data_IF_728578123659
#
_entry.id   IF_728578123659
#
_cell.length_a   1.000
_cell.length_b   1.000
_cell.length_c   1.000
_cell.angle_alpha   90.00
_cell.angle_beta   90.00
_cell.angle_gamma   90.00
#
_symmetry.space_group_name_H-M   'P 1'
#
loop_
_entity.id
_entity.type
_entity.pdbx_description
1 polymer ?
#
# COMPACT_ATOMS: atom_id res chain seq x y z
N UNK A 1 -15.82 -35.90 -70.14
CA UNK A 1 -16.77 -35.63 -69.18
C UNK A 1 -15.42 -35.40 -67.75
N UNK A 2 -15.35 -36.23 -67.16
CA UNK A 2 -14.82 -36.33 -65.80
C UNK A 2 -13.91 -34.80 -66.11
N UNK A 3 -12.86 -34.37 -66.67
CA UNK A 3 -11.30 -33.47 -66.64
C UNK A 3 -12.24 -31.88 -67.07
N UNK A 4 -13.83 -31.92 -67.58
CA UNK A 4 -14.04 -30.60 -67.45
C UNK A 4 -14.62 -30.38 -66.44
N UNK A 5 -15.24 -31.36 -65.50
CA UNK A 5 -16.05 -31.05 -64.26
C UNK A 5 -15.16 -30.70 -63.20
N UNK A 6 -13.55 -31.14 -63.47
CA UNK A 6 -12.37 -31.24 -62.24
C UNK A 6 -12.17 -29.18 -62.53
N UNK A 7 -12.05 -29.48 -63.59
CA UNK A 7 -11.23 -27.89 -64.07
C UNK A 7 -12.71 -26.59 -63.75
N UNK A 8 -13.99 -26.58 -63.85
CA UNK A 8 -15.29 -26.16 -63.19
C UNK A 8 -15.02 -25.86 -61.57
N UNK A 9 -14.68 -26.95 -61.11
CA UNK A 9 -14.84 -26.94 -59.84
C UNK A 9 -13.57 -26.15 -59.05
N UNK A 10 -12.42 -26.31 -60.04
CA UNK A 10 -11.00 -25.87 -59.59
C UNK A 10 -11.29 -24.38 -59.81
N UNK A 11 -11.82 -23.97 -60.95
CA UNK A 11 -12.90 -22.45 -61.20
C UNK A 11 -13.63 -21.74 -59.57
N UNK A 12 -14.18 -22.75 -59.66
CA UNK A 12 -15.44 -22.47 -58.53
C UNK A 12 -14.72 -21.83 -57.15
N UNK A 13 -13.61 -22.73 -56.87
CA UNK A 13 -12.92 -23.39 -55.38
C UNK A 13 -11.70 -21.51 -55.65
N UNK A 14 -11.36 -21.13 -56.96
CA UNK A 14 -10.46 -19.91 -56.56
C UNK A 14 -11.74 -18.70 -57.06
N UNK A 15 -12.60 -18.64 -57.37
CA UNK A 15 -13.45 -17.53 -56.98
C UNK A 15 -14.02 -17.21 -55.83
N UNK A 16 -14.09 -18.38 -54.61
CA UNK A 16 -14.04 -18.23 -53.77
C UNK A 16 -12.77 -17.25 -52.44
N UNK A 17 -12.12 -17.56 -52.81
CA UNK A 17 -11.03 -17.18 -52.25
C UNK A 17 -10.49 -15.40 -52.59
N UNK A 18 -11.39 -14.75 -53.10
CA UNK A 18 -11.55 -13.19 -53.65
C UNK A 18 -12.43 -12.54 -52.88
N UNK A 19 -13.16 -12.96 -51.79
CA UNK A 19 -14.09 -12.14 -51.22
C UNK A 19 -13.16 -12.06 -50.06
N UNK A 20 -12.36 -10.93 -50.22
CA UNK A 20 -11.31 -10.61 -49.16
C UNK A 20 -11.54 -9.39 -48.80
N UNK A 21 -11.79 -9.03 -47.43
CA UNK A 21 -12.49 -8.14 -46.67
C UNK A 21 -11.93 -6.86 -47.21
N UNK A 22 -12.77 -5.74 -48.18
CA UNK A 22 -12.65 -4.77 -48.21
C UNK A 22 -11.69 -3.49 -47.05
N UNK A 23 -10.47 -3.75 -47.53
CA UNK A 23 -9.79 -3.21 -46.97
C UNK A 23 -10.13 -1.64 -47.55
N UNK A 24 -10.75 -0.70 -47.01
CA UNK A 24 -10.87 0.79 -47.47
C UNK A 24 -9.29 1.43 -47.81
N UNK A 25 -9.11 1.41 -48.43
CA UNK A 25 -7.94 1.94 -48.18
C UNK A 25 -7.32 3.42 -48.80
N UNK A 26 -9.25 3.89 -48.92
CA UNK A 26 -9.28 5.21 -49.05
C UNK A 26 -9.44 6.15 -47.90
N UNK A 27 -8.85 5.78 -46.87
CA UNK A 27 -9.06 6.64 -45.90
C UNK A 27 -7.78 7.71 -46.24
N UNK A 28 -8.51 8.58 -46.32
CA UNK A 28 -7.83 10.31 -46.21
C UNK A 28 -6.80 10.77 -45.42
N UNK A 29 -5.60 11.14 -45.28
CA UNK A 29 -4.97 11.30 -43.88
C UNK A 29 -5.55 11.89 -43.03
N UNK A 30 -6.35 13.02 -43.60
CA UNK A 30 -7.66 13.72 -42.53
C UNK A 30 -8.55 12.67 -41.59
N UNK A 31 -8.94 11.34 -42.04
CA UNK A 31 -9.07 10.76 -41.48
C UNK A 31 -8.54 9.97 -40.09
N UNK A 32 -7.39 9.68 -40.45
CA UNK A 32 -5.97 9.38 -39.18
C UNK A 32 -5.78 10.37 -38.40
N UNK A 33 -6.38 11.54 -38.68
CA UNK A 33 -6.82 12.25 -37.61
C UNK A 33 -7.93 12.63 -36.85
N UNK A 34 -8.58 12.61 -36.76
CA UNK A 34 -9.47 12.06 -36.52
C UNK A 34 -9.21 11.89 -34.50
N UNK A 35 -8.99 12.53 -34.26
CA UNK A 35 -9.31 12.61 -32.42
C UNK A 35 -10.36 11.81 -31.81
N UNK A 36 -10.03 10.70 -31.03
CA UNK A 36 -10.72 9.79 -30.81
C UNK A 36 -12.27 10.76 -30.40
N UNK A 37 -13.56 10.37 -31.32
CA UNK A 37 -14.10 11.17 -30.50
C UNK A 37 -14.92 10.37 -29.00
N UNK A 38 -14.89 11.23 -27.80
CA UNK A 38 -15.72 11.09 -27.04
C UNK A 38 -16.72 10.67 -27.07
N UNK A 39 -17.42 9.05 -26.47
CA UNK A 39 -18.89 8.94 -26.83
C UNK A 39 -19.69 10.06 -25.89
N UNK A 40 -20.83 9.55 -26.61
CA UNK A 40 -21.71 10.91 -26.60
C UNK A 40 -22.50 11.17 -25.22
N UNK A 41 -22.10 10.26 -24.31
CA UNK A 41 -22.43 10.42 -22.79
C UNK A 41 -21.65 11.55 -22.36
N UNK A 42 -20.39 11.73 -22.48
CA UNK A 42 -19.07 12.46 -22.11
C UNK A 42 -19.29 13.83 -22.72
N UNK A 43 -20.52 14.47 -23.62
CA UNK A 43 -20.27 15.52 -24.86
C UNK A 43 -20.80 16.47 -23.67
N UNK A 44 -21.34 16.80 -22.81
CA UNK A 44 -22.06 17.92 -21.67
C UNK A 44 -21.03 18.29 -20.91
N UNK A 45 -20.35 16.92 -20.33
CA UNK A 45 -19.31 17.06 -19.67
C UNK A 45 -18.02 17.47 -20.00
N UNK A 46 -17.38 17.28 -20.95
CA UNK A 46 -16.64 18.11 -21.97
C UNK A 46 -17.21 19.53 -22.17
N UNK A 47 -18.05 19.80 -22.61
CA UNK A 47 -18.66 20.99 -22.87
C UNK A 47 -18.68 22.24 -21.74
N UNK A 48 -18.91 21.75 -20.58
CA UNK A 48 -18.91 22.38 -19.68
C UNK A 48 -17.91 22.58 -19.13
N UNK A 49 -16.68 21.65 -19.19
CA UNK A 49 -15.06 21.69 -18.42
C UNK A 49 -14.20 22.50 -19.52
N UNK A 50 -14.60 22.73 -20.91
CA UNK A 50 -14.02 23.55 -22.08
C UNK A 50 -14.72 24.64 -21.46
N UNK A 51 -15.98 25.11 -21.14
CA UNK A 51 -16.35 26.76 -20.63
C UNK A 51 -15.51 27.11 -19.58
N UNK A 52 -15.64 26.10 -18.69
CA UNK A 52 -14.47 26.28 -17.43
C UNK A 52 -13.26 26.96 -17.57
N UNK A 53 -12.21 25.98 -18.64
CA UNK A 53 -11.00 26.38 -19.26
C UNK A 53 -11.32 27.92 -20.23
N UNK A 54 -12.19 28.09 -20.82
CA UNK A 54 -12.27 28.97 -21.91
C UNK A 54 -12.45 30.65 -21.02
N UNK A 55 -12.79 30.46 -19.50
CA UNK A 55 -13.52 31.42 -18.61
C UNK A 55 -11.97 31.55 -17.96
N UNK A 56 -10.67 31.18 -18.20
CA UNK A 56 -9.43 30.95 -17.61
C UNK A 56 -9.38 30.14 -16.01
N UNK A 57 -9.89 29.21 -16.34
CA UNK A 57 -9.67 27.76 -15.37
C UNK A 57 -8.68 27.27 -16.25
N UNK A 58 -8.05 26.09 -15.40
CA UNK A 58 -7.01 25.42 -15.38
C UNK A 58 -6.88 24.15 -15.26
N UNK A 59 -6.07 22.88 -15.40
CA UNK A 59 -6.32 21.86 -14.59
C UNK A 59 -5.39 22.53 -13.82
N UNK A 60 -6.10 21.22 -12.38
CA UNK A 60 -5.08 21.01 -11.30
C UNK A 60 -5.07 19.69 -10.65
N UNK A 61 -4.68 18.90 -11.12
CA UNK A 61 -4.81 17.19 -10.86
C UNK A 61 -4.28 17.05 -9.26
N UNK A 62 -4.27 15.93 -8.87
CA UNK A 62 -3.88 16.05 -7.26
C UNK A 62 -2.50 15.55 -7.15
N UNK A 63 -1.32 15.94 -7.01
CA UNK A 63 -0.12 15.64 -6.90
C UNK A 63 0.57 14.18 -6.45
N UNK A 64 -0.31 13.43 -5.12
CA UNK A 64 -0.24 12.43 -4.82
C UNK A 64 -1.12 11.45 -4.44
N UNK A 65 -0.74 10.48 -4.32
CA UNK A 65 -1.69 9.31 -3.65
C UNK A 65 -2.03 8.71 -5.12
N UNK A 66 -3.19 7.91 -5.27
CA UNK A 66 -3.28 6.46 -5.95
C UNK A 66 -4.55 7.51 -7.21
N UNK A 67 -5.02 8.43 -6.84
CA UNK A 67 -6.15 9.11 -8.09
C UNK A 67 -5.92 10.59 -8.52
N UNK A 68 -4.62 10.50 -8.82
CA UNK A 68 -3.57 11.49 -9.77
C UNK A 68 -4.52 12.22 -11.13
N UNK A 69 -5.64 11.80 -11.49
CA UNK A 69 -5.90 11.99 -12.84
C UNK A 69 -6.98 13.66 -12.23
N UNK A 70 -6.89 14.64 -13.52
CA UNK A 70 -7.61 15.99 -13.38
C UNK A 70 -8.95 15.70 -13.68
N UNK A 71 -9.54 15.11 -14.18
CA UNK A 71 -11.00 13.64 -14.15
C UNK A 71 -10.94 12.76 -13.66
N UNK A 72 -12.12 12.60 -12.99
CA UNK A 72 -12.07 11.67 -12.09
C UNK A 72 -13.56 10.89 -11.83
N UNK A 73 -14.14 9.92 -12.42
CA UNK A 73 -15.25 8.83 -12.13
C UNK A 73 -15.12 8.32 -11.06
N UNK A 74 -16.47 8.38 -10.36
CA UNK A 74 -16.44 7.78 -9.02
C UNK A 74 -18.00 8.14 -8.61
N UNK A 75 -18.39 6.41 -8.38
CA UNK A 75 -19.86 6.30 -7.65
C UNK A 75 -19.79 6.94 -6.13
N UNK A 76 -20.26 8.13 -6.02
CA UNK A 76 -19.98 9.11 -4.50
C UNK A 76 -21.26 8.69 -3.81
N UNK A 77 -22.43 7.93 -4.37
CA UNK A 77 -23.88 8.05 -3.91
C UNK A 77 -24.03 6.77 -3.61
N UNK A 78 -23.66 5.57 -3.99
CA UNK A 78 -23.83 4.35 -4.10
C UNK A 78 -24.92 3.67 -5.19
N UNK A 79 -25.31 4.39 -6.18
CA UNK A 79 -26.43 4.50 -7.07
C UNK A 79 -26.16 3.45 -8.25
N UNK A 80 -24.77 3.28 -8.49
CA UNK A 80 -24.14 2.63 -9.19
C UNK A 80 -23.78 3.17 -10.56
N UNK A 81 -24.09 4.41 -10.79
CA UNK A 81 -23.86 5.43 -11.63
C UNK A 81 -22.61 6.26 -11.10
N UNK A 82 -21.74 6.82 -11.84
CA UNK A 82 -20.36 6.91 -11.52
C UNK A 82 -20.35 8.68 -11.65
N UNK A 83 -20.05 9.57 -10.04
CA UNK A 83 -20.21 11.01 -10.71
C UNK A 83 -18.51 11.60 -11.37
N UNK A 84 -18.42 12.21 -12.09
CA UNK A 84 -17.36 13.17 -12.54
C UNK A 84 -16.78 14.25 -11.58
N UNK A 85 -15.66 14.18 -10.94
CA UNK A 85 -14.81 15.03 -10.61
C UNK A 85 -13.76 16.03 -11.26
N UNK A 86 -14.01 17.17 -11.51
CA UNK A 86 -12.77 18.09 -12.24
C UNK A 86 -12.15 18.58 -11.58
N UNK A 87 -10.58 18.86 -11.21
CA UNK A 87 -10.24 19.26 -10.46
C UNK A 87 -9.51 20.90 -11.54
N UNK A 88 -9.60 21.37 -11.05
CA UNK A 88 -8.94 23.09 -11.52
C UNK A 88 -9.04 23.44 -10.75
N UNK A 89 -8.51 24.95 -11.40
CA UNK A 89 -7.68 26.08 -10.54
C UNK A 89 -8.25 27.27 -11.62
N UNK A 90 -8.92 28.52 -10.67
CA UNK A 90 -8.99 29.79 -11.01
C UNK A 90 -8.46 30.88 -10.93
N UNK A 91 -7.11 31.22 -11.21
CA UNK A 91 -6.22 32.04 -10.51
C UNK A 91 -6.74 33.39 -9.80
N UNK A 92 -8.17 33.80 -10.24
CA UNK A 92 -8.71 34.79 -9.96
C UNK A 92 -9.33 34.94 -8.39
N UNK A 93 -9.67 34.08 -8.16
CA UNK A 93 -10.30 33.49 -7.29
C UNK A 93 -10.13 33.43 -5.84
N UNK A 94 -10.65 33.97 -4.57
CA UNK A 94 -10.22 33.93 -3.28
C UNK A 94 -9.55 32.25 -3.26
N UNK A 95 -10.44 31.70 -3.07
CA UNK A 95 -10.14 29.96 -3.07
C UNK A 95 -10.16 29.44 -4.49
N UNK A 96 -8.83 29.81 -5.35
CA UNK A 96 -8.35 29.45 -6.30
C UNK A 96 -8.61 27.84 -6.77
N UNK A 97 -8.50 27.01 -5.79
CA UNK A 97 -8.81 25.86 -6.39
C UNK A 97 -10.43 25.06 -5.76
N UNK A 98 -10.50 24.30 -7.18
CA UNK A 98 -12.26 24.25 -7.36
C UNK A 98 -12.14 22.65 -7.78
N UNK A 99 -12.96 21.98 -7.07
CA UNK A 99 -12.98 20.32 -7.35
C UNK A 99 -14.71 20.70 -7.77
N UNK A 100 -14.96 20.46 -9.03
CA UNK A 100 -16.33 20.66 -9.58
C UNK A 100 -16.86 18.99 -9.68
N UNK A 101 -18.35 18.74 -9.21
CA UNK A 101 -18.70 17.64 -9.38
C UNK A 101 -19.70 17.78 -10.38
N UNK A 102 -19.80 16.67 -10.76
CA UNK A 102 -20.85 16.55 -11.89
C UNK A 102 -21.93 14.93 -12.06
N UNK A 103 -23.04 15.35 -11.33
CA UNK A 103 -23.78 13.93 -11.53
C UNK A 103 -24.17 13.40 -12.63
N UNK A 104 -24.17 12.59 -13.31
CA UNK A 104 -24.75 11.35 -14.77
C UNK A 104 -26.69 11.67 -14.27
N UNK A 105 -27.51 12.34 -15.66
CA UNK A 105 -28.62 11.83 -15.77
C UNK A 105 -29.04 11.00 -16.90
N UNK A 106 -29.67 11.06 -17.50
CA UNK A 106 -30.37 10.40 -18.78
C UNK A 106 -29.75 11.40 -19.93
N UNK A 107 -29.46 12.70 -19.82
CA UNK A 107 -29.00 13.57 -20.57
C UNK A 107 -27.43 13.64 -20.89
N UNK A 108 -26.91 13.06 -19.73
CA UNK A 108 -25.43 13.33 -19.83
C UNK A 108 -24.73 13.40 -18.48
N UNK A 109 -23.91 14.47 -18.21
CA UNK A 109 -23.38 15.26 -16.92
C UNK A 109 -23.61 16.41 -17.04
N UNK A 110 -24.59 16.69 -15.91
CA UNK A 110 -24.96 18.27 -14.96
C UNK A 110 -24.33 18.58 -14.10
N UNK A 111 -23.26 19.27 -13.83
CA UNK A 111 -22.63 20.54 -12.73
C UNK A 111 -23.58 20.25 -11.49
N UNK A 112 -23.89 19.65 -10.34
CA UNK A 112 -24.37 19.18 -9.31
C UNK A 112 -23.76 20.22 -8.40
N UNK A 113 -22.11 20.62 -7.68
CA UNK A 113 -22.06 21.00 -6.33
C UNK A 113 -20.24 21.61 -6.89
N UNK A 114 -19.65 22.33 -6.34
CA UNK A 114 -18.42 22.80 -6.27
C UNK A 114 -17.51 22.31 -4.84
N UNK A 115 -16.59 21.84 -4.40
CA UNK A 115 -16.00 22.31 -3.20
C UNK A 115 -14.64 22.96 -3.79
N UNK A 116 -14.78 24.34 -2.88
CA UNK A 116 -13.51 25.17 -2.73
C UNK A 116 -12.74 24.97 -2.06
N UNK A 117 -11.13 24.86 -2.32
CA UNK A 117 -10.20 24.71 -1.77
C UNK A 117 -9.39 26.59 -1.35
N UNK A 118 -8.73 26.21 0.16
CA UNK A 118 -7.45 26.85 -0.31
C UNK A 118 -5.70 26.83 0.15
N UNK A 119 -5.15 26.90 -0.72
CA UNK A 119 -4.00 26.23 -0.49
C UNK A 119 -3.20 26.53 -1.85
N UNK A 120 -1.88 25.72 -2.13
CA UNK A 120 -1.18 26.12 -3.44
C UNK A 120 -1.30 24.65 -4.74
N UNK A 121 -1.57 24.17 -4.09
CA UNK A 121 -2.27 22.79 -4.92
C UNK A 121 -3.33 21.35 -4.01
N UNK A 122 -4.02 20.85 -5.07
CA UNK A 122 -4.71 19.46 -4.42
C UNK A 122 -3.54 18.55 -4.24
N UNK A 123 -2.96 18.05 -2.79
CA UNK A 123 -1.81 17.06 -2.74
C UNK A 123 -2.59 15.80 -3.21
N UNK A 124 -3.30 15.53 -2.09
CA UNK A 124 -4.12 14.21 -3.19
C UNK A 124 -6.26 14.42 -2.82
N UNK A 125 -6.66 13.17 -3.13
CA UNK A 125 -7.76 13.16 -2.69
C UNK A 125 -8.29 11.31 -2.99
N UNK A 126 -9.26 10.88 -1.79
CA UNK A 126 -9.53 9.97 -1.71
C UNK A 126 -11.10 9.44 -0.88
N UNK A 127 -11.74 8.77 -1.40
CA UNK A 127 -13.11 8.18 -1.23
C UNK A 127 -13.07 7.20 -0.58
N UNK A 128 -14.37 7.59 0.37
CA UNK A 128 -14.51 6.18 1.63
C UNK A 128 -15.62 6.62 2.32
N UNK A 129 -16.21 5.60 2.02
CA UNK A 129 -17.60 5.38 2.78
C UNK A 129 -17.12 5.45 4.61
N UNK A 130 -17.33 6.84 5.21
CA UNK A 130 -16.57 6.77 6.71
C UNK A 130 -17.91 6.42 7.58
N UNK A 131 -19.18 6.92 7.13
CA UNK A 131 -20.01 6.62 8.20
C UNK A 131 -21.47 5.32 8.16
N UNK A 132 -20.36 4.27 7.17
CA UNK A 132 -21.55 3.23 6.43
C UNK A 132 -22.53 3.29 5.94
N UNK A 133 -22.77 4.15 5.35
CA UNK A 133 -24.15 4.73 4.72
C UNK A 133 -24.05 4.18 3.35
N UNK A 134 -22.92 3.98 2.97
CA UNK A 134 -22.90 3.28 1.26
C UNK A 134 -22.57 4.51 0.43
N UNK A 135 -22.58 5.62 0.60
CA UNK A 135 -21.90 6.72 0.28
C UNK A 135 -20.56 6.79 0.83
N UNK A 136 -19.82 7.41 -0.65
CA UNK A 136 -18.32 8.06 -0.57
C UNK A 136 -18.22 9.59 0.10
N UNK A 137 -17.34 9.58 1.12
CA UNK A 137 -17.08 10.94 1.57
C UNK A 137 -15.38 11.06 0.69
N UNK A 138 -15.75 12.36 0.38
CA UNK A 138 -14.58 12.91 -0.40
C UNK A 138 -13.44 13.77 0.63
N UNK A 139 -12.08 13.22 0.94
CA UNK A 139 -11.05 13.10 1.68
C UNK A 139 -10.15 14.07 0.60
N UNK A 140 -9.45 15.20 1.06
CA UNK A 140 -9.08 16.63 0.04
C UNK A 140 -8.10 16.74 0.85
N UNK A 141 -6.87 16.67 0.15
CA UNK A 141 -5.59 17.12 0.81
C UNK A 141 -5.44 18.46 0.25
N UNK A 142 -4.89 19.20 0.48
CA UNK A 142 -5.01 21.03 0.39
C UNK A 142 -3.01 21.25 1.16
N UNK A 143 -2.47 21.48 0.27
CA UNK A 143 -1.28 21.86 -0.03
C UNK A 143 -0.92 23.36 0.86
N UNK A 144 -0.56 23.36 2.10
CA UNK A 144 -0.54 24.60 2.20
C UNK A 144 0.79 25.15 2.97
N UNK A 145 1.37 24.24 3.32
CA UNK A 145 2.98 24.36 3.67
C UNK A 145 3.77 24.00 2.51
N UNK A 146 5.02 23.58 2.92
CA UNK A 146 6.17 22.98 2.38
C UNK A 146 6.14 21.25 2.29
N UNK A 147 5.81 20.77 3.45
CA UNK A 147 5.65 19.63 4.11
C UNK A 147 4.09 19.64 5.02
N UNK A 148 3.35 20.72 5.29
CA UNK A 148 2.31 20.73 5.68
C UNK A 148 0.66 20.72 4.85
N UNK A 149 -0.11 19.97 4.96
CA UNK A 149 -1.81 19.87 4.43
C UNK A 149 -2.60 19.95 5.23
N UNK A 150 -3.45 20.38 4.67
CA UNK A 150 -4.98 20.42 5.43
C UNK A 150 -5.83 19.53 4.75
N UNK A 151 -6.34 18.57 5.75
CA UNK A 151 -7.57 17.46 5.27
C UNK A 151 -8.98 17.77 5.86
N UNK A 152 -9.77 18.12 4.57
CA UNK A 152 -10.74 18.66 4.01
C UNK A 152 -11.71 17.48 3.96
N UNK A 153 -12.63 17.13 5.10
CA UNK A 153 -13.60 15.57 4.52
C UNK A 153 -15.09 16.23 4.02
N UNK A 154 -15.46 15.99 2.99
CA UNK A 154 -16.67 16.22 2.65
C UNK A 154 -17.87 15.22 2.46
N UNK A 155 -19.03 15.06 2.59
CA UNK A 155 -19.92 14.69 2.49
C UNK A 155 -21.15 15.21 1.25
N UNK A 156 -21.70 14.71 0.57
CA UNK A 156 -22.24 14.99 -0.46
C UNK A 156 -24.01 14.82 0.11
N UNK A 157 -24.40 15.42 0.18
CA UNK A 157 -26.09 14.92 0.37
C UNK A 157 -27.34 16.00 -0.61
N UNK A 158 -27.62 15.68 -1.10
CA UNK A 158 -28.80 16.23 -2.42
C UNK A 158 -28.04 17.29 -3.22
N UNK A 159 -26.66 16.75 -3.43
CA UNK A 159 -25.85 17.42 -4.50
C UNK A 159 -25.27 18.70 -3.99
N UNK A 160 -25.54 18.85 -2.28
CA UNK A 160 -24.51 19.90 -1.70
C UNK A 160 -23.01 19.25 -0.69
N UNK A 161 -21.97 19.94 -1.18
CA UNK A 161 -21.21 19.79 0.10
C UNK A 161 -20.91 20.14 1.08
N UNK A 162 -20.64 19.39 2.25
CA UNK A 162 -20.98 19.70 3.18
C UNK A 162 -19.30 19.34 4.15
N UNK A 163 -18.58 20.16 4.76
CA UNK A 163 -17.58 19.64 5.30
C UNK A 163 -17.79 19.17 6.50
N UNK A 164 -17.42 17.68 6.97
CA UNK A 164 -17.10 17.07 8.38
C UNK A 164 -16.17 17.30 8.95
N UNK A 165 -15.10 18.02 8.82
CA UNK A 165 -13.55 18.29 9.26
C UNK A 165 -13.24 18.89 8.53
N UNK A 166 -12.42 19.88 9.28
CA UNK A 166 -10.81 20.50 8.46
C UNK A 166 -9.59 20.03 9.74
N UNK A 167 -8.15 20.06 9.37
CA UNK A 167 -7.28 19.99 10.16
C UNK A 167 -6.03 20.13 9.13
N UNK A 168 -5.16 20.87 10.00
CA UNK A 168 -3.87 20.91 9.32
C UNK A 168 -2.86 18.87 9.66
N UNK A 169 -2.26 18.77 9.00
CA UNK A 169 -1.74 17.09 9.36
C UNK A 169 -0.25 17.46 8.50
N UNK A 170 0.28 15.99 8.35
CA UNK A 170 1.52 15.52 7.94
C UNK A 170 1.11 14.15 7.62
N UNK A 171 0.35 13.44 8.68
CA UNK A 171 0.19 12.34 8.06
C UNK A 171 -1.40 12.04 8.71
N UNK A 172 -1.99 11.05 8.22
CA UNK A 172 -3.52 11.03 8.44
C UNK A 172 -3.91 9.60 8.18
N UNK A 173 -4.59 8.80 9.35
CA UNK A 173 -5.33 6.73 9.31
C UNK A 173 -7.43 7.81 9.27
N UNK A 174 -7.45 6.81 8.54
CA UNK A 174 -9.01 6.44 8.85
C UNK A 174 -9.27 5.09 9.21
N UNK A 175 -9.72 4.97 10.60
CA UNK A 175 -10.10 3.54 10.98
C UNK A 175 -11.32 3.82 12.28
N UNK A 176 -12.35 2.51 12.27
CA UNK A 176 -13.34 2.13 13.29
C UNK A 176 -12.80 2.23 14.21
N UNK A 177 -11.81 2.77 15.11
CA UNK A 177 -11.64 2.68 16.27
C UNK A 177 -12.47 2.47 18.04
N UNK A 178 -13.73 2.63 17.67
CA UNK A 178 -14.69 2.22 18.56
C UNK A 178 -15.75 1.30 18.36
N UNK A 179 -15.34 0.41 17.55
CA UNK A 179 -16.26 -0.71 16.99
C UNK A 179 -17.75 -0.48 16.33
N UNK A 180 -17.94 1.03 16.24
CA UNK A 180 -19.36 1.10 15.73
C UNK A 180 -19.56 1.50 14.49
N UNK A 181 -18.82 0.84 13.61
CA UNK A 181 -19.23 0.66 12.27
C UNK A 181 -18.77 2.13 11.22
N UNK A 182 -18.41 2.89 12.02
CA UNK A 182 -18.27 4.01 11.21
C UNK A 182 -16.12 4.19 11.42
N UNK A 183 -15.81 4.74 10.07
CA UNK A 183 -14.28 5.39 10.60
C UNK A 183 -13.99 6.55 11.31
N UNK A 184 -13.17 6.64 12.70
CA UNK A 184 -12.75 7.86 12.81
C UNK A 184 -11.36 8.15 11.77
N UNK A 185 -11.38 9.59 12.27
CA UNK A 185 -9.85 9.95 11.76
C UNK A 185 -8.76 10.12 13.30
N UNK A 186 -7.51 9.84 12.66
CA UNK A 186 -6.47 10.70 13.23
C UNK A 186 -5.78 11.49 12.56
N UNK A 187 -4.96 12.42 12.63
CA UNK A 187 -4.27 13.21 11.79
C UNK A 187 -3.02 13.58 12.89
N UNK A 188 -1.51 13.48 12.12
CA UNK A 188 -0.60 13.26 12.77
C UNK A 188 0.11 14.68 12.13
N UNK A 189 0.30 15.52 13.51
CA UNK A 189 0.88 16.61 13.23
C UNK A 189 2.04 16.85 14.07
N UNK A 190 2.79 18.15 14.52
CA UNK A 190 3.43 18.80 15.78
C UNK A 190 2.69 19.42 16.24
N UNK A 191 3.26 19.43 17.84
CA UNK A 191 2.73 20.69 18.48
C UNK A 191 3.19 21.86 18.57
N UNK A 192 2.79 22.73 19.60
CA UNK A 192 3.23 23.90 19.74
C UNK A 192 4.88 24.21 20.03
N UNK A 193 5.02 23.13 20.66
CA UNK A 193 6.38 22.50 21.09
C UNK A 193 7.65 22.00 20.20
N UNK A 194 6.73 21.22 19.11
CA UNK A 194 7.57 20.41 17.55
C UNK A 194 7.43 18.99 18.16
N UNK A 195 6.65 18.75 19.24
CA UNK A 195 6.37 17.37 19.55
C UNK A 195 5.51 16.63 18.71
N UNK A 196 5.63 15.29 18.30
CA UNK A 196 4.74 14.34 17.54
C UNK A 196 3.73 14.42 18.47
N UNK A 197 2.49 14.57 17.71
CA UNK A 197 1.31 14.23 18.41
C UNK A 197 0.08 13.64 16.93
N UNK A 198 -0.94 12.80 17.54
CA UNK A 198 -1.85 12.11 17.24
C UNK A 198 -3.29 13.11 17.60
N UNK A 199 -3.53 13.91 16.86
CA UNK A 199 -5.20 14.23 17.18
C UNK A 199 -6.92 13.18 16.33
N UNK A 200 -7.52 12.46 17.74
CA UNK A 200 -8.73 11.71 17.30
C UNK A 200 -9.84 12.60 17.09
N UNK A 201 -10.41 12.45 16.12
CA UNK A 201 -11.98 13.26 15.59
C UNK A 201 -13.24 11.88 15.31
N UNK A 202 -13.44 11.98 15.92
CA UNK A 202 -14.96 10.79 16.30
C UNK A 202 -16.28 11.54 15.50
N UNK A 203 -16.98 10.75 15.82
CA UNK A 203 -18.29 11.07 14.92
C UNK A 203 -19.17 11.95 15.87
N UNK A 204 -20.21 12.91 15.93
CA UNK A 204 -21.10 13.71 16.57
C UNK A 204 -22.70 13.19 16.01
N UNK A 205 -23.05 13.45 17.02
CA UNK A 205 -24.57 13.40 16.74
C UNK A 205 -25.42 14.06 15.71
N UNK A 206 -24.88 14.96 15.09
CA UNK A 206 -25.21 15.78 13.73
C UNK A 206 -24.53 15.38 13.09
N UNK A 207 -23.50 14.16 12.87
CA UNK A 207 -22.93 13.76 11.53
C UNK A 207 -21.96 14.21 11.35
N UNK A 208 -21.18 15.01 11.78
CA UNK A 208 -19.91 15.53 11.78
C UNK A 208 -18.68 15.28 12.78
N UNK A 209 -17.68 14.95 12.29
CA UNK A 209 -16.09 14.85 13.02
C UNK A 209 -15.55 15.98 13.45
N UNK A 210 -15.48 15.80 14.82
CA UNK A 210 -15.18 16.91 16.01
C UNK A 210 -13.86 16.33 17.03
N UNK A 211 -12.68 17.11 17.60
CA UNK A 211 -11.95 16.67 18.38
C UNK A 211 -12.57 15.91 19.30
N UNK A 212 -12.50 14.80 20.15
CA UNK A 212 -12.22 14.10 20.76
C UNK A 212 -11.28 13.13 21.95
N UNK A 213 -9.83 13.68 21.56
CA UNK A 213 -8.60 13.04 22.07
C UNK A 213 -7.93 13.47 21.46
N UNK A 214 -6.54 13.33 21.79
CA UNK A 214 -5.05 13.28 21.51
C UNK A 214 -3.94 12.64 22.26
N UNK A 215 -2.95 12.06 21.56
CA UNK A 215 -1.64 11.15 21.91
C UNK A 215 -1.06 11.67 21.88
N UNK A 216 0.08 11.73 22.40
CA UNK A 216 1.17 12.20 22.30
C UNK A 216 2.02 10.79 21.49
N UNK A 217 3.11 11.26 20.64
CA UNK A 217 3.92 10.28 20.08
C UNK A 217 5.66 10.11 20.73
N UNK A 218 6.05 9.11 20.11
CA UNK A 218 7.59 8.78 21.07
C UNK A 218 8.40 9.52 19.63
N UNK A 219 8.23 10.16 18.21
CA UNK A 219 8.69 10.54 17.22
C UNK A 219 8.28 12.10 16.84
N UNK A 220 9.14 12.41 16.08
CA UNK A 220 9.00 13.69 15.66
C UNK A 220 8.31 13.47 14.16
N UNK A 221 7.51 14.71 13.50
CA UNK A 221 7.04 14.23 12.15
C UNK A 221 7.93 14.25 11.10
N UNK A 222 8.95 14.55 11.43
CA UNK A 222 10.47 14.50 9.88
C UNK A 222 10.82 12.63 10.02
N UNK A 223 10.19 11.81 11.44
CA UNK A 223 10.50 10.27 11.39
C UNK A 223 9.44 9.59 10.95
N UNK A 224 8.31 10.45 11.21
CA UNK A 224 6.76 9.71 10.83
C UNK A 224 6.88 9.76 9.06
N UNK A 225 7.22 10.75 8.72
CA UNK A 225 7.17 11.24 7.49
C UNK A 225 8.28 10.45 6.30
N UNK A 226 9.45 9.65 7.36
CA UNK A 226 10.14 8.38 6.62
C UNK A 226 9.75 7.14 6.52
N UNK A 227 8.76 6.76 7.51
CA UNK A 227 8.07 5.73 7.59
C UNK A 227 6.73 5.70 7.42
N UNK A 228 5.59 4.69 8.20
CA UNK A 228 4.58 4.73 8.00
C UNK A 228 3.47 4.69 8.91
N UNK A 229 2.25 5.01 8.26
CA UNK A 229 0.85 4.70 9.14
C UNK A 229 0.41 4.08 8.80
N UNK A 230 -0.25 2.84 9.88
CA UNK A 230 -1.04 1.50 9.28
C UNK A 230 -2.29 1.65 10.17
N UNK A 231 -3.22 1.38 9.64
CA UNK A 231 -4.87 0.65 10.42
C UNK A 231 -4.46 -0.89 10.30
N UNK A 232 -4.69 -1.10 11.78
CA UNK A 232 -4.54 -2.74 12.11
C UNK A 232 -5.49 -3.51 12.81
N UNK A 233 -5.31 -4.36 13.49
CA UNK A 233 -5.97 -5.08 14.45
C UNK A 233 -4.55 -5.74 15.73
N UNK A 234 -5.27 -5.41 17.07
CA UNK A 234 -4.37 -6.08 17.76
C UNK A 234 -5.30 -7.63 18.37
N UNK A 235 -4.35 -8.64 19.05
CA UNK A 235 -4.53 -9.88 19.46
C UNK A 235 -5.70 -9.90 20.34
N UNK A 236 -6.70 -9.20 20.34
CA UNK A 236 -7.87 -9.71 21.22
C UNK A 236 -9.11 -8.90 19.94
N UNK A 237 -8.78 -8.54 18.78
CA UNK A 237 -9.41 -7.95 17.75
C UNK A 237 -10.13 -6.48 18.13
N UNK A 238 -9.27 -5.80 18.84
CA UNK A 238 -9.65 -4.11 19.10
C UNK A 238 -8.94 -3.65 17.67
N UNK A 239 -9.54 -2.94 17.45
CA UNK A 239 -8.82 -1.72 16.06
C UNK A 239 -7.62 -0.84 16.85
N UNK A 240 -6.27 -0.67 16.00
CA UNK A 240 -5.55 0.18 16.40
C UNK A 240 -4.76 0.79 15.29
N UNK A 241 -4.21 1.95 15.24
CA UNK A 241 -3.30 2.75 14.23
C UNK A 241 -1.72 2.53 14.57
N UNK A 242 -0.62 2.31 13.96
CA UNK A 242 0.48 1.94 14.12
C UNK A 242 1.13 2.74 13.27
N UNK A 243 1.96 3.65 14.21
CA UNK A 243 2.49 4.81 13.65
C UNK A 243 3.93 4.52 13.68
N UNK A 244 4.75 4.27 12.34
CA UNK A 244 5.80 4.00 12.93
C UNK A 244 7.14 5.31 12.33
N UNK A 245 7.57 5.84 12.72
CA UNK A 245 8.85 6.51 12.28
C UNK A 245 10.39 6.03 12.23
N UNK A 246 11.13 6.93 11.00
CA UNK A 246 12.37 6.00 11.11
C UNK A 246 13.45 7.68 10.80
N UNK A 247 14.39 7.32 12.06
CA UNK A 247 15.56 8.29 11.90
C UNK A 247 16.43 8.15 10.78
N UNK A 248 17.05 9.63 10.43
CA UNK A 248 17.87 9.35 9.93
C UNK A 248 19.43 8.28 9.57
N UNK A 249 19.52 7.97 11.74
CA UNK A 249 20.37 7.11 11.51
C UNK A 249 19.96 5.82 12.01
N UNK A 250 18.87 5.38 11.11
CA UNK A 250 18.20 4.03 10.91
C UNK A 250 17.52 3.88 12.19
N UNK A 251 17.31 4.01 13.25
CA UNK A 251 16.14 3.86 14.28
C UNK A 251 14.91 3.65 13.91
N UNK A 252 13.87 2.65 14.15
CA UNK A 252 12.95 2.47 13.53
C UNK A 252 12.15 3.01 15.51
N UNK A 253 11.11 3.41 15.18
CA UNK A 253 10.39 3.77 16.26
C UNK A 253 8.68 3.23 16.40
N UNK A 254 7.95 2.39 17.13
CA UNK A 254 6.43 2.34 16.56
C UNK A 254 5.49 2.46 17.91
N UNK A 255 4.54 3.55 17.46
CA UNK A 255 3.47 3.91 18.47
C UNK A 255 2.23 2.91 18.14
N UNK A 256 1.96 2.33 19.10
CA UNK A 256 0.59 2.01 18.73
C UNK A 256 -1.07 2.60 19.53
N UNK A 257 -1.47 3.56 18.48
CA UNK A 257 -2.70 4.25 18.86
C UNK A 257 -4.11 3.33 18.89
N UNK A 258 -4.59 3.04 20.32
CA UNK A 258 -5.64 2.86 20.18
C UNK A 258 -6.50 3.32 21.32
N UNK A 259 -8.28 2.96 21.50
CA UNK A 259 -8.97 3.41 21.98
C UNK A 259 -9.49 2.89 23.76
N UNK A 260 -8.67 3.27 24.36
CA UNK A 260 -8.95 3.02 26.35
C UNK A 260 -10.13 3.36 26.75
N UNK A 261 -11.56 3.06 27.39
CA UNK A 261 -12.35 2.79 27.60
C UNK A 261 -12.86 4.52 27.13
N UNK A 262 -12.90 4.63 25.79
CA UNK A 262 -13.21 6.00 24.60
C UNK A 262 -12.33 6.87 24.94
N UNK A 263 -10.99 6.76 25.46
CA UNK A 263 -10.03 7.68 25.29
C UNK A 263 -8.53 7.21 24.26
N UNK A 264 -8.18 8.15 23.58
CA UNK A 264 -7.15 7.72 22.74
C UNK A 264 -6.14 7.20 23.44
N UNK A 265 -5.29 6.35 23.51
CA UNK A 265 -4.15 6.14 24.04
C UNK A 265 -2.89 5.88 23.31
N UNK A 266 -1.32 6.20 23.66
CA UNK A 266 -0.10 5.33 22.77
C UNK A 266 0.00 4.01 24.02
N UNK A 267 -0.43 2.75 23.30
CA UNK A 267 -0.17 1.59 23.81
C UNK A 267 1.12 1.34 24.64
N UNK A 268 2.30 2.03 23.47
CA UNK A 268 4.05 1.23 24.00
C UNK A 268 4.54 2.04 24.17
N UNK A 269 4.18 3.83 24.64
CA UNK A 269 4.81 4.45 25.79
C UNK A 269 5.03 3.89 26.90
N UNK A 270 6.33 3.76 27.12
CA UNK A 270 6.41 3.79 28.72
C UNK A 270 6.17 5.35 29.66
N UNK A 271 5.47 4.47 30.76
CA UNK A 271 4.96 5.58 31.71
C UNK A 271 6.47 6.80 32.68
N UNK A 272 7.52 5.59 33.13
CA UNK A 272 8.35 5.88 33.16
C UNK A 272 9.61 6.90 32.21
N UNK A 273 9.50 6.69 31.26
CA UNK A 273 10.24 7.50 30.42
C UNK A 273 9.65 7.82 29.59
N UNK A 274 8.69 8.29 29.03
CA UNK A 274 7.84 9.01 28.05
C UNK A 274 8.08 8.45 27.01
N UNK A 275 8.60 7.56 26.53
CA UNK A 275 8.67 6.91 24.77
C UNK A 275 8.45 5.95 24.45
N UNK A 276 8.02 5.46 23.50
CA UNK A 276 8.09 4.18 23.17
C UNK A 276 8.91 2.80 23.58
N UNK A 277 8.85 1.81 23.96
CA UNK A 277 9.31 0.65 24.44
C UNK A 277 10.04 0.15 22.85
N UNK A 278 9.49 0.47 21.94
CA UNK A 278 9.34 -0.49 20.74
C UNK A 278 10.36 0.39 19.74
N UNK A 279 11.31 0.37 20.23
CA UNK A 279 12.16 1.20 19.53
C UNK A 279 13.59 -0.25 18.75
N UNK A 280 13.91 -0.18 17.58
CA UNK A 280 14.88 -1.13 17.24
C UNK A 280 15.96 -0.43 15.57
N UNK A 281 16.26 -1.04 15.25
CA UNK A 281 17.25 -0.73 14.03
C UNK A 281 16.59 -1.29 12.89
N UNK A 282 15.99 -0.22 12.12
CA UNK A 282 15.46 -0.08 10.69
C UNK A 282 15.80 -1.35 10.34
N UNK A 283 15.21 -2.25 9.39
CA UNK A 283 15.29 -3.34 8.78
C UNK A 283 14.73 -3.01 7.06
N UNK A 284 14.10 -2.28 6.67
CA UNK A 284 13.11 -1.73 5.32
C UNK A 284 12.06 -2.78 5.97
N UNK A 285 11.54 -2.47 7.02
CA UNK A 285 10.44 -3.92 7.69
C UNK A 285 9.26 -3.16 8.18
N UNK A 286 8.19 -2.57 7.72
CA UNK A 286 6.99 -2.17 8.59
C UNK A 286 6.36 -3.44 9.17
N UNK A 287 5.18 -2.73 10.38
CA UNK A 287 4.34 -3.43 11.03
C UNK A 287 3.10 -4.15 9.84
N UNK A 288 2.88 -5.30 10.00
CA UNK A 288 1.88 -6.03 8.77
C UNK A 288 1.30 -7.47 9.44
N UNK A 289 0.37 -7.42 8.90
CA UNK A 289 -0.60 -9.16 9.25
C UNK A 289 0.41 -9.83 8.64
N UNK A 290 1.42 -11.01 9.35
CA UNK A 290 2.50 -11.38 8.45
C UNK A 290 2.25 -12.99 8.83
N UNK A 291 1.22 -13.69 9.11
CA UNK A 291 0.57 -14.63 8.87
C UNK A 291 -0.84 -14.80 8.36
N UNK A 292 -1.16 -13.91 8.34
CA UNK A 292 -2.33 -13.77 7.45
C UNK A 292 -3.58 -14.16 8.58
N UNK A 293 -3.41 -14.21 10.16
CA UNK A 293 -4.83 -14.03 10.96
C UNK A 293 -5.47 -13.39 11.30
N UNK A 294 -5.06 -11.68 10.77
CA UNK A 294 -6.12 -10.82 10.64
C UNK A 294 -5.01 -9.74 11.90
N UNK A 295 -4.39 -10.37 12.79
CA UNK A 295 -3.51 -9.24 13.31
C UNK A 295 -2.43 -8.66 12.69
N UNK A 296 -2.44 -7.54 13.52
CA UNK A 296 -0.95 -6.79 12.88
C UNK A 296 0.25 -6.90 13.99
N UNK A 297 1.37 -7.38 13.25
CA UNK A 297 2.76 -7.71 14.11
C UNK A 297 3.60 -6.87 13.55
N UNK A 298 4.74 -6.45 14.70
CA UNK A 298 5.59 -5.33 14.43
C UNK A 298 6.96 -6.34 14.47
N UNK A 299 7.89 -5.69 13.51
CA UNK A 299 8.68 -7.04 12.80
C UNK A 299 10.04 -6.44 14.21
N UNK A 300 10.51 -7.27 15.33
CA UNK A 300 11.74 -7.08 16.37
C UNK A 300 13.13 -7.48 15.70
N UNK A 301 13.69 -7.08 15.51
CA UNK A 301 15.19 -7.69 14.96
C UNK A 301 15.61 -8.10 16.13
N UNK A 302 16.48 -9.49 16.01
CA UNK A 302 16.82 -10.23 16.81
C UNK A 302 18.21 -10.84 16.69
N UNK A 303 19.46 -10.82 17.88
CA UNK A 303 20.69 -10.97 17.31
C UNK A 303 20.67 -12.98 16.84
N UNK A 304 21.50 -13.05 15.97
CA UNK A 304 22.01 -14.58 15.67
C UNK A 304 23.48 -14.79 15.98
N UNK A 305 23.60 -16.25 16.94
CA UNK A 305 24.94 -16.44 17.45
C UNK A 305 26.34 -16.08 16.44
N UNK A 306 26.11 -16.06 15.17
CA UNK A 306 27.17 -15.94 14.80
C UNK A 306 26.69 -15.48 13.24
N UNK A 307 26.94 -13.78 13.32
CA UNK A 307 26.35 -13.17 11.60
C UNK A 307 28.23 -12.99 10.99
N UNK A 308 27.85 -13.59 9.81
CA UNK A 308 28.72 -13.33 8.78
C UNK A 308 27.76 -11.33 8.69
N UNK A 309 28.00 -10.64 7.11
CA UNK A 309 27.58 -9.38 7.42
C UNK A 309 26.19 -9.17 7.52
N UNK A 310 25.88 -8.23 8.35
CA UNK A 310 24.31 -8.76 9.03
C UNK A 310 23.63 -7.44 7.93
N UNK A 311 23.95 -6.57 6.65
CA UNK A 311 23.36 -6.59 6.09
C UNK A 311 22.79 -7.51 4.73
N UNK A 312 23.12 -8.70 4.95
CA UNK A 312 22.62 -9.33 3.96
C UNK A 312 21.00 -9.97 4.64
N UNK A 313 21.42 -10.13 6.01
CA UNK A 313 20.03 -10.92 6.58
C UNK A 313 19.99 -11.01 8.12
N UNK A 314 18.52 -11.19 8.48
CA UNK A 314 18.28 -10.89 10.52
C UNK A 314 17.43 -12.36 10.50
N UNK A 315 17.91 -12.25 11.89
CA UNK A 315 16.47 -12.82 12.65
C UNK A 315 15.56 -11.75 13.17
N UNK A 316 14.08 -11.61 12.65
CA UNK A 316 13.01 -11.06 12.98
C UNK A 316 11.91 -11.65 14.00
N UNK A 317 11.63 -11.41 15.27
CA UNK A 317 10.34 -11.61 16.00
C UNK A 317 9.45 -10.85 15.38
N UNK A 318 8.41 -11.18 14.83
CA UNK A 318 7.17 -10.85 14.62
C UNK A 318 6.73 -10.47 15.90
N UNK A 319 5.86 -9.26 16.04
CA UNK A 319 5.34 -9.41 17.80
C UNK A 319 3.40 -8.85 17.73
N UNK A 320 2.66 -9.32 17.98
CA UNK A 320 1.16 -8.98 17.93
C UNK A 320 1.42 -8.60 19.59
N UNK A 321 0.19 -7.18 19.65
CA UNK A 321 0.17 -7.08 20.98
C UNK A 321 -1.57 -6.64 21.31
N UNK A 322 -1.78 -6.70 22.40
CA UNK A 322 -2.89 -6.68 23.08
C UNK A 322 -3.40 -5.56 23.45
N UNK A 323 -4.35 -4.95 23.61
CA UNK A 323 -5.32 -3.71 24.10
C UNK A 323 -4.24 -3.15 25.57
N UNK A 324 -3.57 -4.22 26.30
CA UNK A 324 -3.08 -3.67 27.37
C UNK A 324 -1.79 -2.88 27.19
N UNK A 325 -1.32 -3.35 25.64
CA UNK A 325 0.57 -2.85 24.85
C UNK A 325 1.20 -4.07 25.48
N UNK A 326 0.76 -5.03 25.85
CA UNK A 326 2.03 -6.30 26.15
C UNK A 326 2.17 -7.12 24.97
N UNK A 327 3.33 -7.34 24.33
CA UNK A 327 3.78 -7.74 23.00
C UNK A 327 3.94 -9.20 23.66
N UNK A 328 3.65 -10.04 22.58
CA UNK A 328 4.04 -11.37 22.39
C UNK A 328 4.07 -11.70 20.94
N UNK A 329 5.64 -12.65 20.67
CA UNK A 329 6.12 -13.60 19.68
C UNK A 329 5.03 -14.17 19.13
N UNK A 330 4.48 -13.80 17.76
CA UNK A 330 3.40 -14.72 16.93
C UNK A 330 4.48 -15.83 16.02
N UNK A 331 5.10 -15.24 15.56
CA UNK A 331 6.08 -15.90 14.54
C UNK A 331 7.56 -15.78 14.71
N UNK A 332 8.92 -16.19 14.28
CA UNK A 332 9.95 -16.00 14.39
C UNK A 332 10.47 -16.35 13.12
N UNK A 333 11.50 -15.72 12.18
CA UNK A 333 11.11 -15.76 10.90
C UNK A 333 13.08 -14.99 10.89
N UNK A 334 13.48 -15.98 9.71
CA UNK A 334 15.23 -15.34 8.96
C UNK A 334 14.87 -14.48 8.04
N UNK A 335 14.83 -13.49 7.66
CA UNK A 335 14.59 -12.83 6.29
C UNK A 335 16.28 -11.91 5.21
N UNK A 336 15.98 -12.71 4.66
CA UNK A 336 17.42 -12.28 3.57
C UNK A 336 16.96 -11.22 3.17
N UNK A 337 17.33 -9.84 3.30
CA UNK A 337 16.48 -8.59 2.75
C UNK A 337 16.91 -8.70 1.92
N UNK A 338 18.41 -8.34 1.26
CA UNK A 338 18.97 -8.77 -0.08
C UNK A 338 18.23 -8.97 -0.79
N UNK A 339 17.91 -10.44 -0.82
CA UNK A 339 17.31 -11.48 -1.74
C UNK A 339 15.78 -11.53 -1.94
N UNK A 340 15.26 -10.42 -0.76
CA UNK A 340 13.74 -10.24 -0.79
C UNK A 340 12.68 -11.70 -0.03
N UNK A 341 13.58 -12.55 0.49
CA UNK A 341 12.90 -13.58 0.95
C UNK A 341 12.55 -14.04 1.92
N UNK A 342 11.92 -14.38 3.08
CA UNK A 342 11.98 -14.46 4.56
C UNK A 342 11.67 -16.04 4.66
N UNK A 343 12.10 -17.19 5.61
CA UNK A 343 11.76 -18.06 6.47
C UNK A 343 11.61 -18.41 7.77
N UNK A 344 9.84 -18.58 8.04
CA UNK A 344 9.63 -19.02 9.15
C UNK A 344 9.91 -20.12 9.80
N UNK A 345 10.69 -19.72 11.18
CA UNK A 345 11.65 -20.57 11.74
C UNK A 345 10.87 -21.42 12.68
N UNK A 346 11.65 -22.83 12.84
CA UNK A 346 10.65 -23.84 13.92
C UNK A 346 11.43 -23.41 15.18
N UNK A 347 10.35 -23.78 16.11
CA UNK A 347 10.75 -23.21 17.44
C UNK A 347 12.26 -24.27 17.82
N UNK A 348 11.81 -25.50 17.19
CA UNK A 348 13.10 -26.40 17.72
C UNK A 348 14.49 -26.05 17.25
N UNK A 349 14.58 -24.83 16.15
CA UNK A 349 15.98 -23.86 16.22
C UNK A 349 16.29 -23.39 16.82
N UNK A 350 15.80 -22.73 17.87
CA UNK A 350 15.64 -21.91 19.34
C UNK A 350 16.92 -21.19 18.92
N UNK A 351 17.28 -20.72 20.20
CA UNK A 351 18.46 -19.62 20.08
C UNK A 351 20.21 -20.00 19.81
N UNK A 352 19.68 -21.41 19.36
CA UNK A 352 20.98 -21.99 19.01
C UNK A 352 21.21 -21.61 17.28
N UNK A 353 20.62 -21.19 16.54
CA UNK A 353 20.38 -21.09 15.01
C UNK A 353 21.52 -19.56 15.19
N UNK A 354 22.28 -20.48 13.67
CA UNK A 354 23.28 -19.31 13.23
C UNK A 354 22.93 -19.26 11.61
N UNK A 355 23.46 -18.15 11.16
CA UNK A 355 22.99 -18.28 9.56
C UNK A 355 24.53 -17.73 9.10
N UNK A 356 24.51 -18.27 8.02
CA UNK A 356 26.04 -18.09 7.26
C UNK A 356 25.32 -16.88 5.70
N UNK A 357 25.97 -16.08 5.14
CA UNK A 357 25.63 -15.69 4.03
C UNK A 357 26.86 -15.47 3.04
N UNK A 358 26.66 -16.45 2.00
CA UNK A 358 28.26 -16.22 0.91
C UNK A 358 27.44 -15.52 -0.59
N UNK A 359 28.37 -14.54 -0.86
CA UNK A 359 28.06 -14.47 -2.10
C UNK A 359 29.03 -15.92 -3.15
N UNK A 360 27.90 -16.53 -4.46
CA UNK A 360 28.52 -17.43 -4.78
C UNK A 360 28.87 -16.87 -6.18
N UNK A 361 29.11 -15.83 -6.47
CA UNK A 361 29.22 -15.08 -7.93
C UNK A 361 28.63 -13.36 -8.18
N UNK A 362 28.52 -13.13 -9.39
CA UNK A 362 27.81 -11.97 -9.55
C UNK A 362 26.16 -12.32 -9.54
N UNK A 363 25.40 -13.66 -9.78
CA UNK A 363 24.46 -13.97 -10.14
C UNK A 363 23.89 -15.07 -8.91
N UNK A 364 24.20 -15.44 -8.19
CA UNK A 364 24.13 -16.00 -6.95
C UNK A 364 24.20 -15.74 -5.72
N UNK A 365 23.73 -15.90 -4.92
CA UNK A 365 23.71 -15.91 -3.40
C UNK A 365 22.96 -17.37 -2.70
N UNK A 366 23.63 -17.69 -1.42
CA UNK A 366 23.74 -18.60 -0.52
C UNK A 366 23.32 -17.98 1.34
N UNK A 367 22.27 -18.45 1.54
CA UNK A 367 21.92 -18.46 2.95
C UNK A 367 22.21 -19.82 3.60
N UNK A 368 23.19 -20.74 4.37
CA UNK A 368 23.43 -21.80 5.04
C UNK A 368 23.22 -21.57 6.74
N UNK A 369 21.94 -22.49 7.45
CA UNK A 369 21.50 -22.50 8.69
C UNK A 369 21.99 -23.53 9.29
N UNK A 370 22.32 -22.92 10.62
CA UNK A 370 22.51 -24.35 11.03
C UNK A 370 22.67 -23.96 12.99
N UNK A 371 23.08 -25.18 13.78
CA UNK A 371 22.66 -24.96 15.33
C UNK A 371 23.95 -25.34 15.54
N UNK A 372 24.14 -24.23 16.19
CA UNK A 372 25.90 -23.76 17.02
C UNK A 372 26.62 -22.83 16.11
N UNK A 373 27.59 -22.59 16.93
CA UNK A 373 29.47 -21.88 16.18
C UNK A 373 30.12 -22.50 16.06
N UNK A 374 31.00 -22.00 15.23
CA UNK A 374 32.44 -22.36 15.04
C UNK A 374 32.39 -24.09 14.90
N UNK A 375 33.38 -24.74 15.25
CA UNK A 375 33.81 -26.34 14.94
C UNK A 375 32.87 -26.95 14.67
N UNK A 376 31.64 -26.73 15.75
CA UNK A 376 31.16 -27.50 16.24
C UNK A 376 29.27 -27.07 15.57
N UNK A 377 29.38 -26.47 14.98
CA UNK A 377 28.06 -26.06 14.06
C UNK A 377 27.59 -27.25 13.32
N UNK A 378 26.49 -27.24 13.33
CA UNK A 378 26.04 -28.74 12.45
C UNK A 378 24.92 -27.74 11.55
N UNK A 379 25.29 -28.15 10.08
CA UNK A 379 24.76 -27.56 9.36
C UNK A 379 23.33 -28.15 8.74
N UNK A 380 22.34 -27.54 8.59
CA UNK A 380 20.39 -28.15 8.65
C UNK A 380 20.14 -27.75 7.42
N UNK A 381 20.29 -26.72 6.81
CA UNK A 381 19.71 -26.09 5.32
C UNK A 381 20.23 -25.11 4.27
N UNK A 382 20.45 -24.99 3.17
CA UNK A 382 20.86 -23.96 2.26
C UNK A 382 19.78 -23.68 1.58
N UNK A 383 19.37 -22.41 1.40
CA UNK A 383 18.89 -21.85 0.26
C UNK A 383 19.75 -20.83 -0.21
N UNK A 384 19.70 -20.48 -1.47
CA UNK A 384 20.37 -20.49 -2.95
C UNK A 384 19.58 -19.15 -3.51
N UNK A 385 19.62 -18.38 -3.96
CA UNK A 385 19.31 -16.97 -4.47
C UNK A 385 19.66 -17.40 -5.78
N UNK A 386 19.45 -17.81 -7.09
CA UNK A 386 20.02 -17.69 -8.89
C UNK A 386 18.98 -16.52 -9.38
N UNK A 387 20.32 -15.90 -10.05
CA UNK A 387 19.54 -14.78 -10.99
C UNK A 387 20.78 -15.38 -12.75
N UNK A 388 20.66 -14.54 -13.17
CA UNK A 388 21.44 -14.48 -14.46
C UNK A 388 20.94 -15.72 -15.45
N UNK A 389 21.47 -16.04 -16.73
CA UNK A 389 21.65 -16.75 -17.61
C UNK A 389 21.38 -18.44 -17.28
N UNK A 390 22.08 -18.87 -16.49
CA UNK A 390 22.46 -20.09 -16.25
C UNK A 390 21.42 -20.27 -14.69
N UNK A 391 20.65 -19.36 -14.32
CA UNK A 391 19.69 -19.80 -13.20
C UNK A 391 19.02 -21.11 -12.90
N UNK A 392 18.43 -21.78 -14.32
CA UNK A 392 18.01 -22.75 -13.83
C UNK A 392 18.88 -24.05 -13.61
N UNK A 393 20.01 -24.33 -14.57
CA UNK A 393 21.08 -25.17 -14.44
C UNK A 393 21.11 -25.36 -13.00
N UNK A 394 21.46 -24.30 -12.61
CA UNK A 394 22.29 -24.08 -10.79
C UNK A 394 21.32 -24.20 -9.56
N UNK A 395 19.92 -23.98 -10.24
CA UNK A 395 18.91 -24.18 -9.32
C UNK A 395 18.74 -25.57 -9.18
N UNK A 396 18.78 -26.29 -10.11
CA UNK A 396 18.55 -27.97 -10.44
C UNK A 396 19.88 -28.63 -9.97
N UNK A 397 20.65 -28.00 -9.62
CA UNK A 397 22.38 -28.89 -9.53
C UNK A 397 22.02 -29.53 -7.75
N UNK A 398 22.24 -30.75 -8.28
CA UNK A 398 22.34 -31.91 -6.92
C UNK A 398 21.24 -32.31 -6.25
N UNK A 399 19.89 -31.80 -6.89
CA UNK A 399 18.73 -32.36 -5.86
C UNK A 399 18.28 -31.28 -5.32
N UNK A 400 18.40 -30.13 -5.97
CA UNK A 400 17.96 -29.11 -4.99
C UNK A 400 16.48 -28.83 -5.12
N UNK A 401 15.96 -28.37 -3.66
CA UNK A 401 14.27 -28.48 -3.85
C UNK A 401 13.95 -27.28 -4.32
N UNK A 402 13.07 -27.16 -5.55
CA UNK A 402 12.72 -25.88 -5.77
C UNK A 402 12.08 -24.98 -5.17
N UNK A 403 11.73 -24.13 -4.53
CA UNK A 403 11.25 -23.30 -3.91
C UNK A 403 10.24 -22.29 -4.49
N UNK A 404 10.27 -21.09 -4.83
CA UNK A 404 9.60 -20.19 -5.98
C UNK A 404 10.98 -19.55 -7.34
N UNK A 405 10.23 -19.27 -7.86
CA UNK A 405 10.14 -18.50 -9.10
C UNK A 405 9.70 -17.22 -9.41
N UNK A 406 10.67 -16.02 -9.73
CA UNK A 406 9.72 -14.14 -9.90
C UNK A 406 10.58 -14.14 -10.82
N UNK A 407 9.98 -13.82 -11.86
CA UNK A 407 10.80 -12.78 -13.10
C UNK A 407 12.33 -13.64 -13.48
N UNK A 408 13.20 -12.66 -13.03
CA UNK A 408 14.55 -13.98 -13.24
C UNK A 408 15.37 -14.28 -12.67
N UNK A 409 14.31 -14.63 -11.29
CA UNK A 409 15.20 -14.74 -9.93
C UNK A 409 14.79 -16.34 -9.52
N UNK A 410 15.17 -17.58 -9.41
CA UNK A 410 14.89 -18.71 -8.98
C UNK A 410 15.48 -18.95 -7.16
N UNK A 411 14.71 -19.24 -6.39
CA UNK A 411 14.93 -19.76 -5.41
C UNK A 411 15.01 -21.40 -4.94
N UNK A 412 16.19 -22.17 -4.89
CA UNK A 412 16.28 -23.27 -4.42
C UNK A 412 16.86 -23.75 -3.07
N UNK A 413 16.81 -24.86 -2.85
CA UNK A 413 16.93 -25.74 -1.47
C UNK A 413 17.60 -26.63 -1.23
N UNK A 414 19.09 -26.43 -0.33
CA UNK A 414 19.38 -27.94 -0.12
C UNK A 414 19.02 -28.43 1.18
N UNK A 415 18.56 -29.44 1.59
CA UNK A 415 18.21 -30.13 2.95
C UNK A 415 19.29 -30.67 3.01
N UNK A 416 19.32 -31.28 4.85
CA UNK A 416 20.67 -31.54 4.73
C UNK A 416 19.92 -32.66 6.34
N UNK A 417 21.40 -33.69 6.27
CA UNK A 417 20.37 -34.53 7.52
C UNK A 417 21.02 -33.61 8.78
N UNK A 418 19.91 -33.51 9.80
CA UNK A 418 20.38 -32.84 11.02
C UNK A 418 19.60 -33.81 12.21
N UNK A 419 19.10 -34.47 11.96
CA UNK A 419 18.64 -35.61 13.04
C UNK A 419 17.14 -34.72 13.57
N UNK A 420 17.34 -34.55 14.75
CA UNK A 420 15.89 -33.98 15.09
C UNK A 420 15.66 -32.25 14.58
N UNK A 421 16.73 -31.56 13.85
CA UNK A 421 16.60 -30.12 13.61
C UNK A 421 16.12 -30.53 12.09
N UNK A 422 16.12 -31.51 11.60
CA UNK A 422 15.50 -31.80 9.49
C UNK A 422 14.71 -31.48 9.40
N UNK A 423 14.01 -30.28 8.31
CA UNK A 423 12.92 -30.09 7.62
C UNK A 423 12.78 -31.41 6.78
N UNK A 424 10.91 -31.02 6.47
CA UNK A 424 10.34 -31.85 5.19
C UNK A 424 10.85 -31.25 3.73
N UNK A 425 10.74 -31.60 2.62
CA UNK A 425 10.09 -30.98 1.55
C UNK A 425 9.16 -29.95 1.65
N UNK A 426 7.93 -30.18 2.36
CA UNK A 426 6.77 -30.05 2.28
C UNK A 426 6.94 -28.68 3.51
N UNK A 427 7.77 -28.88 4.95
CA UNK A 427 7.33 -28.03 5.95
C UNK A 427 8.54 -26.92 5.10
N UNK A 428 9.45 -26.96 4.56
CA UNK A 428 10.37 -25.65 3.94
C UNK A 428 9.93 -24.92 2.77
N UNK A 429 8.74 -25.83 1.89
CA UNK A 429 7.81 -24.77 1.50
C UNK A 429 6.74 -24.44 1.93
N UNK A 430 6.48 -24.16 2.90
CA UNK A 430 5.33 -23.95 3.83
C UNK A 430 5.80 -22.90 4.71
N UNK A 431 7.21 -22.71 5.03
CA UNK A 431 7.90 -21.41 5.55
C UNK A 431 8.65 -20.66 4.74
N UNK A 432 8.98 -20.89 3.61
CA UNK A 432 9.35 -20.43 3.07
C UNK A 432 8.77 -19.18 1.80
N UNK A 433 9.20 -17.78 2.40
CA UNK A 433 7.99 -16.84 1.52
C UNK A 433 9.15 -15.62 1.46
N UNK A 434 7.99 -14.95 -0.03
CA UNK A 434 9.08 -13.52 -0.64
C UNK A 434 8.36 -12.50 0.20
N UNK A 435 9.28 -11.61 0.50
CA UNK A 435 9.14 -10.17 0.86
C UNK A 435 7.80 -9.63 0.37
N UNK A 436 6.67 -9.08 0.36
CA UNK A 436 5.86 -8.43 -0.38
C UNK A 436 6.28 -6.80 -0.59
N UNK A 437 6.58 -6.16 -1.34
CA UNK A 437 6.98 -5.32 -2.18
C UNK A 437 6.01 -3.62 -1.19
N UNK A 438 5.00 -4.30 -0.55
CA UNK A 438 3.75 -3.49 0.18
C UNK A 438 4.45 -3.31 1.64
N UNK A 439 5.41 -4.47 2.04
CA UNK A 439 6.23 -4.40 3.66
C UNK A 439 6.81 -2.81 3.47
N UNK A 440 8.17 -2.90 2.29
CA UNK A 440 9.23 -2.02 2.44
C UNK A 440 8.97 -0.87 2.07
N UNK A 441 7.59 -0.14 1.19
CA UNK A 441 7.60 0.92 0.42
C UNK A 441 6.00 1.83 1.05
N UNK A 442 6.46 1.34 2.46
CA UNK A 442 4.75 1.96 3.06
C UNK A 442 3.85 2.53 2.06
N UNK A 443 2.69 1.51 2.16
CA UNK A 443 1.82 1.98 1.63
C UNK A 443 1.27 3.38 2.36
N UNK A 444 0.47 4.27 1.30
CA UNK A 444 0.27 5.49 1.60
C UNK A 444 -1.36 5.21 1.78
#
# INVERSE_FOLDING_TARGET
MKRFLAALLAALGLMGTLSGCSLNLAASPEDLYTLPQLPAEYAELNHSIRQLIEAGAEYAAPTAGTNLQPLQLVDLDGDGEEEALAFLRRGSDERALKIYIYERTESGYTQSAVIEGSGTAIYSVDYRDLDGDGRQEILVSWKVGPEVQALSVFTLRLGTPRELMNSSYIRYAAADLDGDGREEILTFRSDEQGAGTADYYAWTDDSSLAPAGMARLSMTMAELSAGQVLSGTLRGGEPAVFATGVSDSRVQVTDILALRDGELGNLTVSDSTGVSREIYRYLGLFPTDIDGDGVTELPVPEELLSSGDTESGCRVSWRSYDAAGTGETALSAYHALADGWYLVLPESWGEGLSVRTEGTGTDASMASFGIGAGDGRIEILRIYTFSGENRETLAAKGGRVLLSREGETIYSAELLEAGAFTLTEDSLRQSFHRVSRVWSLGGN
#
